data_IF_130308456061
#
_entry.id   IF_130308456061
#
_cell.length_a   1.000
_cell.length_b   1.000
_cell.length_c   1.000
_cell.angle_alpha   90.00
_cell.angle_beta   90.00
_cell.angle_gamma   90.00
#
_symmetry.space_group_name_H-M   'P 1'
#
loop_
_entity.id
_entity.type
_entity.pdbx_description
1 polymer ?
#
# COMPACT_ATOMS: atom_id res chain seq x y z
N UNK A 1 2.53 -15.24 -8.90
CA UNK A 1 2.89 -16.72 -8.39
C UNK A 1 3.72 -16.89 -8.98
N UNK A 2 4.73 -16.93 -10.65
CA UNK A 2 5.34 -17.30 -10.79
C UNK A 2 6.89 -16.40 -9.98
N UNK A 3 6.51 -15.08 -10.52
CA UNK A 3 7.77 -14.14 -9.49
C UNK A 3 7.84 -14.42 -8.27
N UNK A 4 6.98 -14.57 -7.77
CA UNK A 4 7.34 -14.84 -6.33
C UNK A 4 8.35 -16.58 -6.29
N UNK A 5 7.76 -17.32 -6.56
CA UNK A 5 8.11 -18.41 -6.81
C UNK A 5 9.91 -18.89 -7.36
N UNK A 6 9.66 -18.48 -8.18
CA UNK A 6 11.31 -18.18 -9.22
C UNK A 6 11.92 -17.23 -8.27
N UNK A 7 11.42 -16.01 -7.29
CA UNK A 7 12.78 -15.23 -6.45
C UNK A 7 12.86 -16.18 -5.39
N UNK A 8 11.88 -16.85 -4.71
CA UNK A 8 11.79 -17.87 -3.51
C UNK A 8 13.40 -18.75 -4.04
N UNK A 9 12.82 -19.84 -4.95
CA UNK A 9 13.87 -20.46 -5.35
C UNK A 9 15.33 -20.19 -5.76
N UNK A 10 15.22 -18.60 -6.39
CA UNK A 10 16.73 -18.13 -6.42
C UNK A 10 17.46 -17.89 -5.09
N UNK A 11 17.00 -17.73 -4.08
CA UNK A 11 17.50 -16.82 -2.66
C UNK A 11 17.71 -18.65 -2.26
N UNK A 12 16.96 -19.21 -2.26
CA UNK A 12 17.47 -20.87 -1.76
C UNK A 12 18.56 -21.25 -2.26
N UNK A 13 18.79 -21.35 -3.75
CA UNK A 13 19.67 -21.87 -4.81
C UNK A 13 21.27 -21.11 -4.40
N UNK A 14 21.14 -20.01 -3.49
CA UNK A 14 21.75 -19.13 -3.77
C UNK A 14 22.70 -19.00 -2.00
N UNK A 15 21.94 -19.50 -1.59
CA UNK A 15 21.99 -19.54 -0.06
C UNK A 15 23.22 -20.17 0.42
N UNK A 16 23.85 -21.11 -0.30
CA UNK A 16 25.53 -22.27 -0.06
C UNK A 16 26.58 -20.92 -0.98
N UNK A 17 26.70 -20.02 -1.75
CA UNK A 17 27.29 -19.20 -2.72
C UNK A 17 27.17 -18.07 -1.49
N UNK A 18 26.67 -16.99 -1.04
CA UNK A 18 26.65 -15.69 -0.55
C UNK A 18 25.20 -15.45 -0.10
N UNK A 19 25.03 -14.99 1.51
CA UNK A 19 24.09 -13.96 1.95
C UNK A 19 23.73 -12.63 0.93
N UNK A 20 24.87 -12.35 0.86
CA UNK A 20 25.11 -11.27 -0.01
C UNK A 20 23.93 -11.30 -1.07
N UNK A 21 24.22 -11.73 -1.82
CA UNK A 21 23.44 -12.25 -2.94
C UNK A 21 21.88 -12.37 -2.90
N UNK A 22 21.72 -13.41 -1.90
CA UNK A 22 20.11 -13.55 -1.25
C UNK A 22 19.48 -11.89 -0.82
N UNK A 23 20.18 -11.57 -0.09
CA UNK A 23 20.09 -10.06 -0.12
C UNK A 23 19.43 -9.27 -0.83
N UNK A 24 20.58 -9.38 -1.82
CA UNK A 24 20.19 -8.38 -3.08
C UNK A 24 19.20 -8.92 -4.08
N UNK A 25 18.84 -10.08 -4.32
CA UNK A 25 17.57 -10.50 -4.74
C UNK A 25 16.46 -10.66 -4.05
N UNK A 26 16.25 -10.40 -2.65
CA UNK A 26 15.15 -9.87 -1.84
C UNK A 26 14.88 -8.69 -2.20
N UNK A 27 15.62 -7.93 -1.59
CA UNK A 27 15.53 -5.99 -1.92
C UNK A 27 14.97 -6.26 -4.08
N UNK A 28 15.75 -6.70 -4.46
CA UNK A 28 14.96 -6.65 -5.71
C UNK A 28 13.95 -7.55 -6.18
N UNK A 29 13.18 -8.23 -5.88
CA UNK A 29 12.22 -9.08 -5.57
C UNK A 29 11.17 -8.58 -4.93
N UNK A 30 11.25 -7.97 -3.60
CA UNK A 30 10.19 -7.03 -3.07
C UNK A 30 9.68 -5.81 -3.92
N UNK A 31 10.97 -4.62 -4.24
CA UNK A 31 10.10 -3.76 -4.93
C UNK A 31 9.71 -4.39 -6.25
N UNK A 32 10.44 -4.97 -7.07
CA UNK A 32 9.39 -5.51 -8.28
C UNK A 32 7.86 -6.18 -8.02
N UNK A 33 7.76 -6.93 -6.55
CA UNK A 33 6.32 -6.83 -6.39
C UNK A 33 5.36 -5.93 -5.80
N UNK A 34 5.67 -5.39 -5.38
CA UNK A 34 5.12 -4.08 -4.63
C UNK A 34 5.04 -3.13 -5.36
N UNK A 35 5.56 -3.13 -7.06
CA UNK A 35 5.54 -2.26 -8.45
C UNK A 35 4.55 -2.45 -9.04
N UNK A 36 4.65 -4.02 -8.90
CA UNK A 36 3.85 -4.92 -10.29
C UNK A 36 2.27 -4.47 -9.39
N UNK A 37 2.02 -5.36 -8.15
CA UNK A 37 1.21 -4.57 -7.64
C UNK A 37 0.24 -3.68 -7.89
N UNK A 38 0.94 -2.20 -7.36
CA UNK A 38 0.55 -0.68 -7.56
C UNK A 38 -0.05 -0.75 -8.89
N UNK A 39 0.46 -1.03 -9.98
CA UNK A 39 0.21 -1.06 -11.30
C UNK A 39 -1.16 -1.61 -11.23
N UNK A 40 -1.08 -3.26 -11.37
CA UNK A 40 -2.48 -4.08 -10.91
C UNK A 40 -3.37 -3.80 -10.66
N UNK A 41 -3.16 -2.78 -9.11
CA UNK A 41 -4.08 -2.10 -8.45
C UNK A 41 -4.96 -0.83 -9.57
N UNK A 42 -3.80 -0.14 -9.39
CA UNK A 42 -5.03 1.20 -10.69
C UNK A 42 -5.10 0.51 -11.90
N UNK A 43 -4.97 -0.38 -12.32
CA UNK A 43 -5.84 -1.25 -13.68
C UNK A 43 -7.23 -1.95 -12.99
N UNK A 44 -7.52 -2.53 -11.63
CA UNK A 44 -8.62 -1.79 -11.06
C UNK A 44 -9.49 -1.18 -11.09
N UNK A 45 -8.66 -0.07 -10.95
CA UNK A 45 -9.56 1.17 -10.78
C UNK A 45 -9.78 1.80 -12.23
N UNK A 46 -9.25 0.53 -13.62
CA UNK A 46 -9.17 1.26 -14.99
C UNK A 46 -8.66 2.94 -14.58
N UNK A 47 -7.87 2.90 -14.53
CA UNK A 47 -6.91 4.51 -14.05
C UNK A 47 -5.51 4.28 -14.44
N UNK A 48 -5.07 2.79 -14.71
CA UNK A 48 -3.50 2.87 -15.29
C UNK A 48 -3.32 3.39 -16.70
N UNK A 49 -4.08 2.16 -17.78
CA UNK A 49 -3.89 2.89 -19.16
C UNK A 49 -4.70 3.40 -19.59
N UNK A 50 -4.56 4.87 -20.68
CA UNK A 50 -5.90 5.44 -21.55
C UNK A 50 -6.91 4.85 -22.00
N UNK A 51 -7.10 3.51 -22.37
CA UNK A 51 -8.10 2.81 -23.02
C UNK A 51 -8.60 2.02 -21.57
N UNK A 52 -9.81 2.08 -21.12
CA UNK A 52 -10.82 1.56 -19.98
C UNK A 52 -11.24 0.73 -20.71
N UNK A 53 -11.51 -0.31 -19.25
CA UNK A 53 -12.07 -1.70 -19.63
C UNK A 53 -10.76 -2.54 -20.14
N UNK A 54 -10.61 -3.01 -21.69
CA UNK A 54 -9.68 -4.07 -22.14
C UNK A 54 -8.57 -4.33 -21.97
N UNK A 55 -8.09 -3.19 -21.82
CA UNK A 55 -6.31 -2.92 -21.85
C UNK A 55 -6.18 -2.78 -20.36
N UNK A 56 -6.92 -2.04 -19.50
CA UNK A 56 -6.91 -2.51 -18.02
C UNK A 56 -7.20 -3.99 -17.47
N UNK A 57 -7.96 -4.13 -17.92
CA UNK A 57 -8.22 -6.13 -17.72
C UNK A 57 -7.24 -6.90 -18.26
N UNK A 58 -6.85 -6.36 -19.64
CA UNK A 58 -5.43 -7.26 -19.64
C UNK A 58 -4.53 -7.73 -19.20
N UNK A 59 -3.85 -6.26 -18.92
CA UNK A 59 -2.91 -6.13 -18.32
C UNK A 59 -2.59 -6.14 -16.46
N UNK A 60 -3.93 -5.82 -16.10
CA UNK A 60 -4.14 -6.05 -14.51
C UNK A 60 -3.95 -7.83 -14.38
N UNK A 61 -4.86 -8.84 -15.05
CA UNK A 61 -4.70 -10.02 -14.76
C UNK A 61 -3.19 -10.37 -15.80
N UNK A 62 -2.82 -10.06 -16.35
CA UNK A 62 -1.34 -10.45 -16.14
C UNK A 62 -0.66 -10.12 -15.16
N UNK A 63 -0.64 -9.38 -14.68
CA UNK A 63 0.47 -9.15 -13.48
C UNK A 63 -0.47 -9.66 -12.27
N UNK A 64 -1.36 -10.10 -11.98
CA UNK A 64 -2.15 -10.71 -11.23
C UNK A 64 -1.97 -12.25 -11.25
N UNK A 65 -1.58 -12.94 -12.09
CA UNK A 65 -0.80 -14.00 -12.54
C UNK A 65 1.05 -13.98 -12.39
N UNK A 66 1.34 -12.68 -11.93
CA UNK A 66 2.81 -12.63 -11.63
C UNK A 66 3.04 -12.61 -10.03
N UNK A 67 2.02 -11.83 -10.12
CA UNK A 67 2.12 -11.05 -8.24
C UNK A 67 0.83 -11.88 -7.18
N UNK A 68 0.27 -13.12 -8.20
CA UNK A 68 -0.16 -13.80 -6.99
C UNK A 68 -1.92 -13.19 -6.49
N UNK A 69 -2.28 -12.04 -7.35
CA UNK A 69 -3.23 -11.80 -7.12
C UNK A 69 -4.15 -11.30 -8.46
N UNK A 70 -4.96 -12.45 -8.40
CA UNK A 70 -5.99 -12.42 -8.96
C UNK A 70 -6.81 -11.01 -8.97
N UNK A 71 -7.25 -10.27 -10.23
CA UNK A 71 -7.47 -8.86 -10.48
C UNK A 71 -8.98 -8.63 -10.16
N UNK A 72 -9.87 -9.68 -10.86
CA UNK A 72 -10.91 -9.76 -10.82
C UNK A 72 -11.65 -10.03 -9.16
N UNK A 73 -10.83 -10.81 -8.55
CA UNK A 73 -11.19 -11.33 -7.24
C UNK A 73 -10.62 -10.37 -5.89
N UNK A 74 -9.69 -10.04 -6.39
CA UNK A 74 -8.81 -8.81 -5.78
C UNK A 74 -9.12 -7.41 -5.91
N UNK A 75 -10.13 -7.48 -6.67
CA UNK A 75 -10.65 -5.81 -7.38
C UNK A 75 -11.95 -5.72 -6.39
N UNK A 76 -12.97 -6.68 -7.04
CA UNK A 76 -13.94 -7.16 -5.97
C UNK A 76 -14.07 -6.38 -4.56
N UNK A 77 -13.12 -7.42 -4.18
CA UNK A 77 -12.77 -7.04 -2.74
C UNK A 77 -11.82 -5.61 -2.15
N UNK A 78 -11.26 -5.16 -3.10
CA UNK A 78 -10.51 -3.53 -2.84
C UNK A 78 -11.69 -2.58 -3.11
N UNK A 79 -12.69 -3.34 -4.17
CA UNK A 79 -13.20 -2.24 -3.94
C UNK A 79 -14.72 -2.14 -2.69
N UNK A 80 -14.73 -2.90 -1.96
CA UNK A 80 -15.24 -2.89 -0.83
C UNK A 80 -14.37 -2.32 0.18
N UNK A 81 -13.00 -2.25 0.09
CA UNK A 81 -12.26 -2.20 1.25
C UNK A 81 -11.13 -1.02 1.37
N UNK A 82 -12.26 0.15 0.82
CA UNK A 82 -11.75 1.59 0.74
C UNK A 82 -12.07 1.93 2.01
N UNK A 83 -11.05 2.16 3.42
CA UNK A 83 -11.16 2.50 4.69
C UNK A 83 -10.10 2.48 5.59
N UNK A 84 -8.85 3.30 4.70
CA UNK A 84 -7.58 3.62 5.83
C UNK A 84 -6.37 3.95 5.54
N UNK A 85 -5.80 4.79 6.15
CA UNK A 85 -4.19 5.68 5.23
C UNK A 85 -3.23 5.88 6.12
N UNK A 86 -2.08 6.10 5.18
CA UNK A 86 -0.65 6.51 5.68
C UNK A 86 0.22 7.45 4.93
N UNK A 87 0.79 7.72 5.22
CA UNK A 87 2.00 8.69 4.34
C UNK A 87 3.16 8.16 4.82
N UNK A 88 3.85 8.08 3.68
CA UNK A 88 5.71 7.76 3.41
C UNK A 88 6.12 8.53 3.12
N UNK A 89 7.54 8.72 3.66
CA UNK A 89 8.82 9.44 3.16
C UNK A 89 9.49 9.56 2.36
N UNK A 90 9.66 10.48 1.15
CA UNK A 90 10.34 11.11 -0.11
C UNK A 90 10.73 9.65 -0.73
N UNK A 91 11.79 9.38 0.16
CA UNK A 91 12.76 8.24 -0.74
C UNK A 91 12.36 6.62 -0.98
N UNK A 92 10.96 6.86 -0.23
CA UNK A 92 9.96 5.19 -0.53
C UNK A 92 8.86 5.85 -2.06
N UNK A 93 8.60 6.71 -2.26
CA UNK A 93 7.75 7.56 -3.18
C UNK A 93 7.95 6.36 -4.41
N UNK A 94 9.32 6.62 -4.64
CA UNK A 94 9.65 5.94 -5.86
C UNK A 94 9.32 4.15 -5.06
N UNK A 95 10.06 3.61 -4.52
CA UNK A 95 9.69 2.04 -4.20
C UNK A 95 8.05 1.79 -4.43
N UNK A 96 7.39 2.74 -3.37
CA UNK A 96 5.87 2.44 -3.26
C UNK A 96 5.13 3.23 -3.69
N UNK A 97 5.03 3.77 -5.20
CA UNK A 97 4.16 4.06 -6.51
C UNK A 97 3.59 5.34 -5.48
N UNK A 98 3.90 6.19 -5.18
CA UNK A 98 3.43 7.35 -4.03
C UNK A 98 1.68 6.73 -3.78
N UNK A 99 2.24 5.41 -2.73
CA UNK A 99 1.07 5.04 -1.95
C UNK A 99 0.88 5.84 -0.50
N UNK A 100 2.13 7.08 -0.23
CA UNK A 100 1.85 7.69 0.63
C UNK A 100 1.06 9.03 0.31
N UNK A 101 -0.06 8.81 -0.47
CA UNK A 101 -0.99 9.96 -1.04
C UNK A 101 -2.36 9.07 -1.22
N UNK A 102 -2.30 7.54 -0.95
CA UNK A 102 -3.58 6.60 -0.93
C UNK A 102 -4.45 7.59 -0.60
N UNK A 103 -4.65 8.49 0.53
CA UNK A 103 -5.95 9.40 0.98
C UNK A 103 -6.81 9.99 -0.51
N UNK A 104 -5.78 10.18 -1.14
CA UNK A 104 -6.04 11.43 -2.76
C UNK A 104 -6.35 10.11 -3.80
N UNK A 105 -5.89 8.90 -3.97
CA UNK A 105 -6.66 7.90 -4.22
C UNK A 105 -8.08 6.86 -4.06
N UNK A 106 -8.25 6.92 -2.66
CA UNK A 106 -9.49 6.41 -2.07
C UNK A 106 -10.05 7.63 -2.58
N UNK A 107 -10.25 9.48 -2.68
CA UNK A 107 -11.05 10.11 -2.72
C UNK A 107 -11.47 10.04 -3.99
N UNK A 108 -10.45 10.03 -5.07
CA UNK A 108 -10.76 9.85 -6.13
C UNK A 108 -10.23 8.45 -7.03
N UNK A 109 -10.53 7.17 -6.66
CA UNK A 109 -9.45 6.12 -7.75
C UNK A 109 -9.28 6.46 -9.09
N UNK A 110 -9.68 7.21 -9.49
CA UNK A 110 -9.51 7.04 -11.44
C UNK A 110 -8.27 8.04 -11.17
N UNK A 111 -7.98 8.08 -10.60
CA UNK A 111 -6.27 9.35 -10.14
C UNK A 111 -5.19 7.77 -9.70
N UNK A 112 -4.27 7.64 -10.96
CA UNK A 112 -3.53 6.76 -11.09
C UNK A 112 -2.03 6.74 -10.10
N UNK A 113 -1.87 6.11 -9.87
CA UNK A 113 -0.15 6.17 -8.27
C UNK A 113 0.69 7.09 -9.15
N UNK A 114 0.74 7.12 -10.22
CA UNK A 114 2.40 8.26 -10.86
C UNK A 114 1.66 9.55 -10.58
N UNK A 115 0.19 9.65 -10.53
CA UNK A 115 -0.01 11.36 -10.87
C UNK A 115 -0.62 11.51 -9.33
N UNK A 116 -0.76 10.88 -8.20
CA UNK A 116 -1.18 11.45 -7.35
C UNK A 116 -0.50 12.54 -6.31
N UNK A 117 1.16 12.39 -6.19
CA UNK A 117 1.83 13.47 -6.12
C UNK A 117 1.32 15.23 -6.61
N UNK A 118 1.05 14.78 -7.94
CA UNK A 118 1.10 16.17 -8.82
C UNK A 118 -0.18 16.43 -8.34
N UNK A 119 -1.25 15.77 -8.34
CA UNK A 119 -2.36 15.94 -7.43
C UNK A 119 -2.45 16.53 -5.98
N UNK A 120 -1.45 16.09 -5.21
CA UNK A 120 -1.71 16.65 -4.16
C UNK A 120 -0.94 18.38 -3.68
N UNK A 121 0.21 18.00 -4.88
CA UNK A 121 0.46 20.01 -4.96
C UNK A 121 -0.09 20.88 -6.03
N UNK A 122 -1.92 20.52 -6.58
CA UNK A 122 -2.12 21.22 -7.02
C UNK A 122 -3.05 21.87 -6.42
N UNK A 123 -3.67 21.89 -5.19
CA UNK A 123 -4.42 22.90 -4.73
C UNK A 123 -4.00 22.69 -3.41
N UNK A 124 -3.60 23.81 -2.67
CA UNK A 124 -3.03 24.01 -1.16
C UNK A 124 -4.47 22.86 -0.08
N UNK A 125 -5.70 22.91 -0.30
CA UNK A 125 -7.27 22.37 0.14
C UNK A 125 -6.41 21.15 0.35
N UNK A 126 -6.06 20.38 -0.74
CA UNK A 126 -5.65 18.90 -0.59
C UNK A 126 -4.16 18.35 0.32
N UNK A 127 -3.60 19.43 0.67
CA UNK A 127 -2.38 19.51 1.57
C UNK A 127 -2.80 19.77 3.03
N UNK A 128 -3.84 20.09 3.70
CA UNK A 128 -4.60 20.39 4.92
C UNK A 128 -4.51 19.41 5.54
N UNK A 129 -4.56 18.35 5.15
CA UNK A 129 -5.06 16.91 5.78
C UNK A 129 -4.03 16.46 6.91
N UNK A 130 -4.30 16.38 7.61
CA UNK A 130 -3.11 15.46 8.91
C UNK A 130 -2.74 14.12 7.92
N UNK A 131 -1.20 14.47 7.98
CA UNK A 131 -0.39 13.44 7.53
C UNK A 131 0.30 12.95 8.48
N UNK A 132 0.21 11.29 8.38
CA UNK A 132 0.82 10.84 9.71
C UNK A 132 2.45 10.59 8.79
N UNK A 133 3.37 10.95 9.86
CA UNK A 133 4.63 10.28 9.08
C UNK A 133 4.97 9.05 9.28
N UNK A 134 5.46 8.50 8.59
CA UNK A 134 6.57 6.93 8.19
C UNK A 134 6.40 6.73 10.32
N UNK A 135 7.32 7.58 11.27
CA UNK A 135 7.24 6.71 12.14
C UNK A 135 6.36 6.84 12.84
N UNK A 136 5.75 7.87 13.02
CA UNK A 136 4.14 7.98 13.65
C UNK A 136 3.56 6.79 13.23
N UNK A 137 3.41 6.40 12.09
CA UNK A 137 2.87 5.17 11.86
C UNK A 137 2.55 3.76 12.59
N UNK A 138 4.59 3.72 13.11
CA UNK A 138 4.60 2.78 14.35
C UNK A 138 4.46 2.80 15.58
N UNK A 139 4.07 4.30 15.85
CA UNK A 139 3.62 4.76 16.90
C UNK A 139 2.09 4.61 17.52
N UNK A 140 1.30 4.93 16.45
CA UNK A 140 -0.33 4.73 16.28
C UNK A 140 -0.44 3.04 15.88
N UNK A 141 0.23 2.28 15.82
CA UNK A 141 -0.06 0.40 15.78
C UNK A 141 0.20 -0.03 16.53
N UNK A 142 -0.26 0.84 17.71
CA UNK A 142 -0.50 0.30 19.30
C UNK A 142 -1.78 0.67 19.36
N UNK A 143 -2.17 2.11 19.40
CA UNK A 143 -3.52 2.32 19.40
C UNK A 143 -4.36 1.51 18.55
N UNK A 144 -5.55 0.78 19.46
CA UNK A 144 -6.58 -0.23 19.11
C UNK A 144 -7.63 0.15 19.56
N UNK A 145 -8.13 0.93 20.93
CA UNK A 145 -9.48 0.91 21.21
C UNK A 145 -9.78 2.65 21.22
N UNK A 146 -10.89 2.87 20.79
CA UNK A 146 -11.62 3.92 21.31
C UNK A 146 -12.52 4.41 21.99
N UNK A 147 -11.61 5.37 22.82
CA UNK A 147 -12.37 6.43 24.07
C UNK A 147 -13.19 7.58 23.52
N UNK A 148 -14.46 6.96 24.30
CA UNK A 148 -15.64 7.55 24.02
C UNK A 148 -15.61 8.87 24.53
N UNK A 149 -15.25 9.29 25.78
CA UNK A 149 -14.44 10.39 26.66
C UNK A 149 -13.88 11.52 26.11
N UNK A 150 -12.87 10.53 25.92
CA UNK A 150 -11.55 11.36 25.24
C UNK A 150 -11.61 11.67 23.59
N UNK A 151 -12.82 11.10 23.23
CA UNK A 151 -12.69 10.80 21.55
C UNK A 151 -11.64 10.92 20.37
N UNK A 152 -10.88 9.92 21.30
CA UNK A 152 -9.45 9.28 20.64
C UNK A 152 -9.09 7.80 20.87
N UNK A 153 -8.43 7.45 20.00
CA UNK A 153 -7.77 5.96 19.65
C UNK A 153 -6.75 6.11 20.84
N UNK A 154 -6.94 4.69 22.15
CA UNK A 154 -6.11 4.73 23.27
C UNK A 154 -5.24 3.20 22.89
N UNK A 155 -4.24 2.83 23.36
CA UNK A 155 -3.57 1.23 23.32
C UNK A 155 -4.18 0.82 23.97
N UNK A 156 -3.85 -0.37 24.62
CA UNK A 156 -4.65 -1.77 25.46
C UNK A 156 -3.41 -1.46 26.82
N UNK A 157 -2.12 -0.95 26.49
CA UNK A 157 -1.27 -0.60 27.92
C UNK A 157 -1.90 0.73 28.49
N UNK A 158 -2.47 1.54 27.90
CA UNK A 158 -3.19 2.97 28.15
C UNK A 158 -4.72 2.75 29.00
N UNK A 159 -5.22 1.78 28.61
CA UNK A 159 -6.67 1.23 28.92
C UNK A 159 -6.33 0.64 30.28
N UNK A 160 -5.28 -0.42 30.65
CA UNK A 160 -4.90 -1.63 31.21
C UNK A 160 -4.28 -0.60 32.50
N UNK A 161 -4.09 0.92 32.69
CA UNK A 161 -3.26 1.66 33.81
C UNK A 161 -4.17 2.68 33.75
N UNK A 162 -5.61 2.73 33.30
CA UNK A 162 -6.70 3.93 33.41
C UNK A 162 -7.91 3.31 34.23
N UNK A 163 -7.90 2.50 33.98
CA UNK A 163 -9.05 0.85 34.92
C UNK A 163 -9.94 0.94 35.10
N UNK A 164 -10.84 2.30 33.79
CA UNK A 164 -12.49 2.66 33.66
C UNK A 164 -12.63 2.55 32.65
N UNK A 165 -13.90 2.05 32.31
CA UNK A 165 -14.44 2.92 31.12
C UNK A 165 -15.49 3.65 31.82
N UNK A 166 -14.78 4.95 31.63
CA UNK A 166 -15.69 6.15 31.67
C UNK A 166 -16.62 6.33 31.38
N UNK A 167 -17.92 6.63 32.21
CA UNK A 167 -18.97 6.54 32.04
C UNK A 167 -19.37 8.02 31.41
#
# INVERSE_FOLDING_TARGET
MILYVTSVYLMFALLPVSYGYVLAISLLATVAHVRLFMIGHDCAHQSYLPRKGRQNKALGNFIGVLTNTPLDYWGSQHLMHHQTVGNLPRWLHWATGNIGYHHLHHLNPKIPNYKLAACHYSDPMLQEGKSITFWESFRLANLALWDESARRLISFAEFDRTGEPTR
#
